data_IF_615846122719
#
_entry.id   IF_615846122719
#
_cell.length_a   1.000
_cell.length_b   1.000
_cell.length_c   1.000
_cell.angle_alpha   90.00
_cell.angle_beta   90.00
_cell.angle_gamma   90.00
#
_symmetry.space_group_name_H-M   'P 1'
#
loop_
_entity.id
_entity.type
_entity.pdbx_description
1 polymer ?
#
# COMPACT_ATOMS: atom_id res chain seq x y z
N UNK A 1 16.93 -23.20 12.97
CA UNK A 1 15.54 -23.32 12.91
C UNK A 1 15.03 -23.19 11.97
N UNK A 2 13.81 -23.71 11.49
CA UNK A 2 12.97 -24.15 10.58
C UNK A 2 12.20 -22.41 9.84
N UNK A 3 12.54 -22.38 8.59
CA UNK A 3 11.77 -21.47 8.24
C UNK A 3 10.52 -22.10 7.40
N UNK A 4 9.24 -21.16 7.65
CA UNK A 4 8.07 -21.89 6.96
C UNK A 4 7.57 -20.87 6.31
N UNK A 5 6.88 -21.06 4.79
CA UNK A 5 6.14 -20.08 4.07
C UNK A 5 4.94 -19.66 4.45
N UNK A 6 4.82 -18.32 4.74
CA UNK A 6 3.58 -17.77 5.08
C UNK A 6 2.50 -18.16 3.69
N UNK A 7 1.39 -18.17 3.86
CA UNK A 7 0.52 -18.49 2.98
C UNK A 7 -1.03 -18.09 3.30
N UNK A 8 -1.72 -17.41 2.33
CA UNK A 8 -2.72 -16.40 2.49
C UNK A 8 -3.78 -17.32 1.76
N UNK A 9 -5.10 -17.29 2.10
CA UNK A 9 -6.49 -17.20 1.81
C UNK A 9 -6.75 -16.53 0.40
N UNK A 10 -7.04 -16.54 -0.98
CA UNK A 10 -7.15 -16.02 -2.10
C UNK A 10 -8.51 -16.09 -1.95
N UNK A 11 -9.20 -15.79 -0.90
CA UNK A 11 -10.72 -15.12 -0.90
C UNK A 11 -11.25 -15.18 0.21
N UNK A 12 -10.62 -14.90 1.18
CA UNK A 12 -10.50 -14.21 2.81
C UNK A 12 -9.42 -13.81 3.19
N UNK A 13 -9.73 -13.44 4.67
CA UNK A 13 -8.18 -12.21 5.00
C UNK A 13 -7.64 -13.70 5.75
N UNK A 14 -7.62 -14.43 5.80
CA UNK A 14 -6.83 -15.55 6.53
C UNK A 14 -5.60 -15.74 6.45
N UNK A 15 -5.02 -16.47 7.10
CA UNK A 15 -3.51 -16.40 6.76
C UNK A 15 -2.72 -17.45 7.75
N UNK A 16 -1.63 -18.16 6.85
CA UNK A 16 -1.45 -19.28 7.65
C UNK A 16 -0.11 -19.45 6.97
N UNK A 17 0.32 -19.40 8.70
CA UNK A 17 2.41 -19.99 8.90
C UNK A 17 2.78 -21.56 8.60
N UNK A 18 3.24 -22.24 8.16
CA UNK A 18 3.42 -23.63 7.70
C UNK A 18 3.90 -24.28 6.65
N UNK A 19 4.29 -25.54 6.74
CA UNK A 19 4.28 -26.60 5.85
C UNK A 19 3.62 -26.35 4.33
N UNK A 20 2.18 -26.60 4.74
CA UNK A 20 1.34 -26.70 3.97
C UNK A 20 0.20 -25.85 4.65
N UNK A 21 -0.86 -25.18 3.90
CA UNK A 21 -2.28 -24.52 4.50
C UNK A 21 -3.13 -25.82 5.15
N UNK A 22 -3.69 -25.14 6.16
CA UNK A 22 -4.96 -26.25 7.11
C UNK A 22 -6.02 -26.47 5.99
N UNK A 23 -6.43 -27.58 6.51
CA UNK A 23 -7.32 -27.95 6.23
C UNK A 23 -8.65 -27.82 6.50
N UNK A 24 -9.03 -26.73 7.52
CA UNK A 24 -10.26 -26.46 8.26
C UNK A 24 -11.08 -25.78 7.18
N UNK A 25 -12.49 -26.00 7.64
CA UNK A 25 -13.33 -25.75 6.51
C UNK A 25 -14.28 -24.56 7.28
N UNK A 26 -13.60 -23.49 7.36
CA UNK A 26 -13.95 -21.97 8.28
C UNK A 26 -13.91 -20.76 7.11
N UNK A 27 -13.92 -21.05 5.44
CA UNK A 27 -13.61 -19.57 5.37
C UNK A 27 -14.56 -19.18 5.06
N UNK A 28 -14.47 -17.84 5.66
CA UNK A 28 -15.03 -17.10 5.37
C UNK A 28 -16.08 -16.50 4.42
N UNK A 29 -15.35 -16.51 3.15
CA UNK A 29 -15.87 -16.08 1.81
C UNK A 29 -16.92 -16.24 1.02
N UNK A 30 -17.47 -15.24 0.75
CA UNK A 30 -17.98 -15.16 -0.15
C UNK A 30 -18.58 -17.09 -1.08
N UNK A 31 -20.00 -17.32 -1.48
CA UNK A 31 -19.99 -18.58 -1.69
C UNK A 31 -18.67 -19.43 -1.25
N UNK A 32 -18.21 -19.90 -0.08
CA UNK A 32 -17.52 -20.81 0.16
C UNK A 32 -18.21 -22.30 0.58
N UNK A 33 -19.49 -22.54 0.74
CA UNK A 33 -19.92 -23.73 0.36
C UNK A 33 -19.62 -24.41 -1.02
N UNK A 34 -19.57 -24.13 -1.90
CA UNK A 34 -19.07 -24.21 -3.25
C UNK A 34 -17.60 -24.81 -3.25
N UNK A 35 -16.77 -24.46 -2.31
CA UNK A 35 -15.93 -25.26 -1.34
C UNK A 35 -15.77 -26.20 -0.62
N UNK A 36 -17.34 -26.25 -0.08
CA UNK A 36 -17.15 -26.93 1.08
C UNK A 36 -16.34 -26.07 3.11
N UNK A 37 -16.34 -25.24 2.56
CA UNK A 37 -15.91 -24.11 3.44
C UNK A 37 -14.34 -24.18 3.28
N UNK A 38 -13.39 -24.95 2.67
CA UNK A 38 -11.87 -24.72 2.46
C UNK A 38 -11.31 -23.35 2.05
N UNK A 39 -10.06 -23.26 2.03
CA UNK A 39 -9.03 -22.21 2.18
C UNK A 39 -8.42 -22.65 0.90
N UNK A 40 -8.49 -21.48 -0.50
CA UNK A 40 -8.07 -21.38 -1.45
C UNK A 40 -6.20 -20.80 -1.30
N UNK A 41 -5.46 -21.80 -0.63
CA UNK A 41 -3.90 -21.30 -0.23
C UNK A 41 -3.19 -20.79 -1.31
N UNK A 42 -2.84 -19.99 -1.39
CA UNK A 42 -1.73 -19.20 -2.39
C UNK A 42 -0.64 -19.03 -1.38
N UNK A 43 0.59 -18.93 -1.96
CA UNK A 43 2.09 -18.14 -1.14
C UNK A 43 1.86 -16.56 -1.05
N UNK A 44 2.00 -16.07 0.06
CA UNK A 44 1.66 -14.70 0.73
C UNK A 44 2.71 -13.85 -0.49
N UNK A 45 2.53 -12.56 -0.50
CA UNK A 45 3.40 -11.90 -1.21
C UNK A 45 2.98 -10.77 -0.01
N UNK A 46 3.81 -9.59 0.29
CA UNK A 46 3.85 -8.04 0.86
C UNK A 46 2.01 -7.72 0.51
N UNK A 47 2.25 -7.54 -0.49
CA UNK A 47 0.78 -7.02 -0.57
C UNK A 47 -0.12 -7.50 0.34
N UNK A 48 -0.17 -8.53 0.16
CA UNK A 48 -1.40 -9.82 0.94
C UNK A 48 -1.59 -9.71 2.34
N UNK A 49 -0.56 -9.12 3.07
CA UNK A 49 -0.46 -8.87 4.37
C UNK A 49 -0.51 -7.38 4.62
N UNK A 50 0.34 -6.55 3.79
CA UNK A 50 0.45 -4.96 4.06
C UNK A 50 -0.24 -4.60 2.36
N UNK A 51 -1.37 -4.55 2.39
CA UNK A 51 -1.78 -3.58 1.33
C UNK A 51 -1.70 -2.20 0.89
N UNK A 52 -1.33 -1.98 -0.39
CA UNK A 52 -0.82 -0.63 -0.39
C UNK A 52 -1.83 0.25 -0.57
N UNK A 53 -1.86 1.40 0.50
CA UNK A 53 -2.57 2.36 1.06
C UNK A 53 -1.81 3.35 0.40
N UNK A 54 -2.34 4.21 -0.93
CA UNK A 54 -1.94 5.45 -1.20
C UNK A 54 -2.16 6.55 -0.19
N UNK A 55 -1.17 7.40 0.14
CA UNK A 55 -0.61 8.74 1.13
C UNK A 55 -0.63 9.60 -0.07
N UNK A 56 -0.78 10.87 -0.07
CA UNK A 56 0.20 11.86 -0.68
C UNK A 56 1.33 12.20 -0.28
N UNK A 57 2.30 12.38 -1.28
CA UNK A 57 4.03 12.67 -0.40
C UNK A 57 4.00 14.07 0.08
N UNK A 58 4.63 13.75 0.91
CA UNK A 58 5.10 15.14 1.92
C UNK A 58 6.72 15.82 1.15
N UNK A 59 6.66 16.84 0.22
CA UNK A 59 7.77 17.30 -0.14
C UNK A 59 9.32 17.63 1.47
N UNK A 60 10.36 17.73 0.77
CA UNK A 60 11.10 17.89 1.61
C UNK A 60 11.24 19.37 1.82
N UNK A 61 11.35 19.34 3.56
CA UNK A 61 11.29 20.44 4.04
C UNK A 61 9.71 20.84 5.02
N UNK A 62 8.86 19.39 5.52
CA UNK A 62 7.77 19.34 5.87
C UNK A 62 6.88 20.38 5.98
N UNK A 63 6.65 20.71 4.48
CA UNK A 63 5.52 21.76 4.12
C UNK A 63 4.41 21.07 4.59
N UNK A 64 3.49 21.80 5.32
CA UNK A 64 2.28 20.79 5.88
C UNK A 64 1.46 21.18 4.46
N UNK A 65 0.41 19.74 4.14
CA UNK A 65 -0.15 19.79 3.19
C UNK A 65 -1.46 20.62 3.22
N UNK A 66 -1.77 20.94 2.42
CA UNK A 66 -3.02 21.46 2.27
C UNK A 66 -3.98 20.86 1.16
N UNK A 67 -5.22 21.21 1.72
CA UNK A 67 -6.79 20.41 1.27
C UNK A 67 -6.54 20.97 -0.09
N UNK A 68 -6.04 21.89 -0.40
CA UNK A 68 -6.66 22.74 -1.65
C UNK A 68 -5.83 22.35 -2.91
N UNK A 69 -4.56 22.28 -2.40
CA UNK A 69 -3.60 22.02 -3.40
C UNK A 69 -3.53 20.59 -3.51
N UNK A 70 -4.27 19.57 -3.63
CA UNK A 70 -3.88 17.93 -3.23
C UNK A 70 -3.56 17.83 -4.83
N UNK A 71 -3.75 18.73 -5.65
CA UNK A 71 -3.67 18.26 -7.12
C UNK A 71 -2.60 18.67 -7.64
N UNK A 72 -1.42 18.86 -6.98
CA UNK A 72 -0.06 19.27 -6.96
C UNK A 72 0.48 17.96 -6.51
N UNK A 73 0.47 17.48 -5.54
CA UNK A 73 0.73 16.32 -4.40
C UNK A 73 0.78 15.17 -5.82
N UNK A 74 1.88 14.44 -5.48
CA UNK A 74 1.90 13.16 -5.72
C UNK A 74 1.41 12.07 -4.37
N UNK A 75 1.58 10.63 -5.16
CA UNK A 75 1.31 9.56 -3.72
C UNK A 75 2.23 8.71 -3.91
N UNK A 76 2.22 8.19 -2.98
CA UNK A 76 3.31 6.70 -2.84
C UNK A 76 2.09 5.64 -1.35
N UNK A 77 2.74 4.32 -1.59
CA UNK A 77 2.19 3.70 -0.73
C UNK A 77 2.58 4.26 1.01
N UNK A 78 1.52 4.35 1.65
CA UNK A 78 1.99 4.75 3.09
C UNK A 78 3.36 3.73 4.10
N UNK A 79 4.13 2.95 3.50
CA UNK A 79 5.16 2.33 3.87
C UNK A 79 5.88 2.88 2.99
N UNK A 80 5.85 3.38 1.71
CA UNK A 80 7.24 4.18 1.32
C UNK A 80 7.42 5.05 1.48
N UNK A 81 6.24 5.70 1.88
CA UNK A 81 6.45 7.37 2.62
C UNK A 81 7.06 7.17 3.67
N UNK A 82 6.48 6.58 4.40
CA UNK A 82 6.86 6.29 6.18
C UNK A 82 8.88 6.07 6.01
N UNK A 83 8.87 5.47 5.01
CA UNK A 83 10.53 5.29 4.56
C UNK A 83 11.15 6.68 3.84
N UNK A 84 10.69 7.34 3.02
CA UNK A 84 10.97 8.37 2.29
C UNK A 84 11.48 9.21 3.11
N UNK A 85 10.20 9.64 4.31
CA UNK A 85 10.08 10.84 5.34
C UNK A 85 11.32 10.13 6.23
N UNK A 86 11.94 8.56 6.17
CA UNK A 86 13.08 8.59 7.48
C UNK A 86 14.37 8.50 7.04
N UNK A 87 14.46 9.13 5.43
CA UNK A 87 15.67 9.64 4.82
C UNK A 87 16.16 8.56 3.98
N UNK A 88 15.26 7.63 3.39
CA UNK A 88 15.67 6.01 2.34
C UNK A 88 15.17 7.04 0.95
N UNK A 89 16.16 6.48 -0.16
CA UNK A 89 15.85 6.87 -1.13
C UNK A 89 14.55 6.68 -2.23
N UNK A 90 13.97 7.53 -2.91
CA UNK A 90 12.51 7.22 -3.61
C UNK A 90 12.56 5.94 -4.32
N UNK A 91 12.14 4.77 -4.27
CA UNK A 91 12.10 3.40 -5.62
C UNK A 91 11.46 3.94 -6.11
N UNK A 92 12.85 3.61 -7.78
CA UNK A 92 12.01 3.82 -9.21
C UNK A 92 10.59 3.36 -9.46
N UNK A 93 9.89 2.29 -8.69
CA UNK A 93 8.92 1.74 -9.07
C UNK A 93 7.67 2.85 -8.33
N UNK A 94 7.68 3.89 -7.75
CA UNK A 94 6.89 4.82 -7.31
C UNK A 94 7.70 6.10 -7.79
N UNK A 95 8.71 6.60 -8.30
CA UNK A 95 8.76 7.96 -8.57
C UNK A 95 7.98 8.34 -9.41
N UNK A 96 7.35 7.73 -10.64
CA UNK A 96 6.21 8.43 -11.32
C UNK A 96 5.15 8.43 -10.85
N UNK A 97 4.77 8.19 -9.80
CA UNK A 97 3.29 8.32 -8.75
C UNK A 97 3.44 9.20 -7.89
N UNK A 98 4.82 10.11 -7.62
CA UNK A 98 5.23 10.70 -6.81
C UNK A 98 5.92 12.23 -7.15
N UNK A 99 5.56 12.72 -8.49
CA UNK A 99 5.45 13.66 -8.82
C UNK A 99 6.59 15.04 -8.72
N UNK A 100 7.34 14.41 -8.90
CA UNK A 100 8.75 14.75 -8.06
C UNK A 100 9.31 16.46 -8.79
N UNK A 101 8.61 15.83 -10.28
CA UNK A 101 9.22 17.30 -11.06
C UNK A 101 8.15 18.44 -11.15
N UNK A 102 6.87 17.99 -10.29
CA UNK A 102 6.21 19.57 -10.23
C UNK A 102 6.37 20.00 -9.06
N UNK A 103 6.54 21.46 -9.30
CA UNK A 103 6.91 22.73 -8.67
C UNK A 103 5.34 22.77 -7.98
N UNK A 104 5.42 22.61 -6.23
CA UNK A 104 4.03 22.78 -5.10
C UNK A 104 4.16 24.05 -4.78
N UNK A 105 3.07 24.87 -5.25
CA UNK A 105 2.89 26.31 -4.53
C UNK A 105 2.75 26.57 -3.09
N UNK A 106 3.61 27.31 -2.70
CA UNK A 106 3.38 27.83 -1.41
C UNK A 106 2.44 28.01 -0.74
N UNK A 107 1.41 28.51 -1.19
CA UNK A 107 -0.11 28.93 -1.20
C UNK A 107 -1.02 28.61 -2.29
N UNK A 108 -2.38 29.71 -1.93
CA UNK A 108 -3.11 29.67 -2.87
C UNK A 108 -2.94 31.06 -3.94
N UNK A 109 -2.08 31.60 -3.39
CA UNK A 109 -2.49 32.94 -4.25
C UNK A 109 -1.35 32.78 -5.55
N UNK A 110 -0.31 32.11 -5.20
CA UNK A 110 0.93 31.63 -5.66
C UNK A 110 -0.12 30.72 -7.07
N UNK A 111 -0.92 29.77 -6.65
CA UNK A 111 -1.87 29.05 -7.85
C UNK A 111 -2.62 30.29 -8.82
N UNK A 112 -3.31 31.20 -8.51
CA UNK A 112 -3.86 32.28 -8.65
C UNK A 112 -3.20 33.30 -9.97
N UNK A 113 -1.94 33.22 -9.72
CA UNK A 113 -0.56 34.05 -10.40
C UNK A 113 -0.59 32.99 -11.72
N UNK A 114 -0.96 31.75 -11.90
CA UNK A 114 -0.04 31.14 -12.65
C UNK A 114 -1.67 30.69 -13.99
N UNK A 115 -2.50 30.99 -13.61
CA UNK A 115 -4.08 31.26 -14.40
C UNK A 115 -4.19 32.42 -15.63
#
# INVERSE_FOLDING_TARGET
MAKYAVRVCGYCPEVHVGCSGHKAQNCGAHKHQQRNGQHGWQRAVLDDLIPPRFVWHVPDGGVELQRELRSFYGQAPAVVELCVQAGMDIPEKYSSTMRLDIGIPTDLKEVEMVV
#
